data_IF_561105316928
#
_entry.id   IF_561105316928
#
_cell.length_a   1.000
_cell.length_b   1.000
_cell.length_c   1.000
_cell.angle_alpha   90.00
_cell.angle_beta   90.00
_cell.angle_gamma   90.00
#
_symmetry.space_group_name_H-M   'P 1'
#
loop_
_entity.id
_entity.type
_entity.pdbx_description
1 polymer ?
#
# COMPACT_ATOMS: atom_id res chain seq x y z
N UNK A 1 21.48 -70.08 -104.27
CA UNK A 1 21.19 -69.08 -102.99
C UNK A 1 22.31 -68.24 -102.74
N UNK A 2 21.90 -66.53 -102.64
CA UNK A 2 22.97 -65.93 -101.47
C UNK A 2 21.60 -64.88 -101.28
N UNK A 3 21.19 -64.56 -100.16
CA UNK A 3 20.02 -63.29 -100.05
C UNK A 3 21.34 -62.32 -99.63
N UNK A 4 20.27 -60.84 -99.18
CA UNK A 4 21.34 -59.83 -99.27
C UNK A 4 21.61 -59.92 -97.22
N UNK A 5 22.96 -59.52 -97.18
CA UNK A 5 23.00 -59.38 -95.88
C UNK A 5 23.80 -58.40 -95.64
N UNK A 6 23.96 -57.35 -96.37
CA UNK A 6 24.30 -56.12 -96.11
C UNK A 6 23.48 -54.73 -95.59
N UNK A 7 21.95 -54.75 -95.39
CA UNK A 7 21.41 -54.40 -94.89
C UNK A 7 20.53 -54.04 -93.84
N UNK A 8 21.17 -55.27 -93.03
CA UNK A 8 20.86 -56.06 -91.76
C UNK A 8 21.85 -55.00 -90.41
N UNK A 9 22.86 -55.19 -91.33
CA UNK A 9 24.36 -54.20 -90.58
C UNK A 9 24.09 -53.00 -90.29
N UNK A 10 23.93 -52.24 -91.63
CA UNK A 10 23.33 -50.54 -91.49
C UNK A 10 21.70 -50.66 -90.37
N UNK A 11 20.81 -51.56 -90.56
CA UNK A 11 20.18 -51.30 -89.63
C UNK A 11 20.15 -51.38 -87.82
N UNK A 12 21.20 -52.49 -87.98
CA UNK A 12 21.53 -52.74 -86.75
C UNK A 12 22.69 -51.69 -85.86
N UNK A 13 23.26 -50.79 -86.82
CA UNK A 13 23.78 -49.72 -86.70
C UNK A 13 23.11 -48.65 -86.00
N UNK A 14 21.98 -48.56 -86.89
CA UNK A 14 21.39 -46.91 -86.50
C UNK A 14 20.43 -47.27 -85.61
N UNK A 15 19.92 -48.47 -85.03
CA UNK A 15 19.36 -48.61 -83.90
C UNK A 15 20.29 -49.03 -82.36
N UNK A 16 21.36 -49.21 -82.76
CA UNK A 16 22.32 -48.93 -81.51
C UNK A 16 23.08 -47.49 -81.11
N UNK A 17 23.20 -46.94 -82.23
CA UNK A 17 23.58 -45.33 -82.02
C UNK A 17 22.24 -44.87 -81.60
N UNK A 18 20.75 -44.82 -81.43
CA UNK A 18 19.86 -44.28 -81.10
C UNK A 18 18.97 -44.81 -79.43
N UNK A 19 19.63 -45.84 -79.48
CA UNK A 19 19.60 -46.50 -78.18
C UNK A 19 20.25 -46.02 -77.03
N UNK A 20 21.74 -45.45 -77.71
CA UNK A 20 22.55 -45.40 -76.51
C UNK A 20 23.15 -43.80 -76.31
N UNK A 21 22.03 -42.84 -76.59
CA UNK A 21 22.09 -41.81 -77.00
C UNK A 21 21.14 -41.93 -75.70
N UNK A 22 19.54 -42.18 -75.72
CA UNK A 22 18.36 -42.60 -75.17
C UNK A 22 18.71 -42.73 -73.43
N UNK A 23 19.63 -43.77 -73.54
CA UNK A 23 19.59 -44.16 -72.18
C UNK A 23 20.65 -42.97 -71.46
N UNK A 24 21.44 -42.17 -72.17
CA UNK A 24 22.62 -41.82 -71.24
C UNK A 24 22.06 -40.16 -70.84
N UNK A 25 20.86 -40.14 -71.75
CA UNK A 25 20.12 -38.88 -71.28
C UNK A 25 19.08 -39.13 -70.00
N UNK A 26 18.58 -40.17 -70.09
CA UNK A 26 17.37 -40.99 -69.24
C UNK A 26 17.96 -41.08 -67.47
N UNK A 27 19.70 -41.43 -67.79
CA UNK A 27 19.97 -41.74 -66.79
C UNK A 27 20.53 -40.20 -65.89
N UNK A 28 21.21 -39.39 -66.60
CA UNK A 28 21.06 -37.99 -66.36
C UNK A 28 20.27 -37.53 -65.96
N UNK A 29 19.02 -37.50 -66.84
CA UNK A 29 17.64 -37.03 -65.74
C UNK A 29 17.40 -37.68 -64.51
N UNK A 30 17.63 -38.69 -64.38
CA UNK A 30 17.24 -39.69 -63.20
C UNK A 30 18.39 -39.16 -62.06
N UNK A 31 19.54 -38.72 -62.66
CA UNK A 31 20.86 -38.12 -61.92
C UNK A 31 20.00 -36.82 -60.72
N UNK A 32 19.59 -36.48 -61.99
CA UNK A 32 19.63 -34.79 -61.61
C UNK A 32 18.30 -34.38 -60.88
N UNK A 33 17.16 -35.73 -61.28
CA UNK A 33 15.93 -35.92 -60.06
C UNK A 33 16.39 -36.21 -59.05
N UNK A 34 17.26 -37.01 -58.52
CA UNK A 34 17.25 -37.47 -57.51
C UNK A 34 18.21 -36.16 -56.66
N UNK A 35 19.10 -35.69 -57.09
CA UNK A 35 20.04 -34.56 -56.33
C UNK A 35 18.82 -33.18 -56.12
N UNK A 36 17.90 -33.06 -57.21
CA UNK A 36 16.99 -32.07 -56.84
C UNK A 36 16.04 -32.61 -55.45
N UNK A 37 15.61 -33.70 -55.59
CA UNK A 37 14.65 -34.14 -54.71
C UNK A 37 15.92 -34.31 -53.26
N UNK A 38 17.03 -34.16 -53.11
CA UNK A 38 17.88 -33.84 -51.96
C UNK A 38 17.54 -32.38 -51.65
N UNK A 39 17.54 -31.61 -52.32
CA UNK A 39 17.42 -30.25 -52.05
C UNK A 39 16.45 -29.87 -51.65
N UNK A 40 14.90 -30.54 -52.08
CA UNK A 40 13.98 -30.44 -51.52
C UNK A 40 13.21 -30.83 -50.54
N UNK A 41 13.73 -32.29 -50.42
CA UNK A 41 13.10 -32.56 -49.44
C UNK A 41 13.62 -32.58 -47.68
N UNK A 42 15.00 -31.35 -47.83
CA UNK A 42 15.45 -31.38 -46.51
C UNK A 42 14.46 -29.50 -46.34
N UNK A 43 14.22 -28.55 -47.37
CA UNK A 43 14.07 -27.60 -47.09
C UNK A 43 12.76 -27.40 -46.88
N UNK A 44 11.80 -28.29 -47.30
CA UNK A 44 10.58 -28.01 -47.30
C UNK A 44 10.39 -28.44 -45.27
N UNK A 45 10.96 -29.26 -44.64
CA UNK A 45 10.91 -29.65 -43.04
C UNK A 45 10.96 -28.00 -42.09
N UNK A 46 12.74 -27.78 -42.92
CA UNK A 46 13.54 -26.86 -42.19
C UNK A 46 12.30 -25.47 -42.31
N UNK A 47 11.35 -25.21 -43.27
CA UNK A 47 10.47 -23.98 -43.65
C UNK A 47 9.53 -24.23 -43.01
N UNK A 48 8.97 -26.14 -42.73
CA UNK A 48 7.53 -25.76 -41.47
C UNK A 48 8.04 -25.46 -39.88
N UNK A 49 9.56 -26.38 -39.78
CA UNK A 49 9.73 -25.47 -38.32
C UNK A 49 9.83 -24.19 -38.06
N UNK A 50 10.45 -23.09 -39.13
CA UNK A 50 10.84 -21.96 -39.41
C UNK A 50 8.99 -21.40 -38.81
N UNK A 51 8.53 -21.97 -40.20
CA UNK A 51 6.90 -21.20 -39.84
C UNK A 51 5.74 -21.63 -38.51
N UNK A 52 6.52 -22.75 -37.87
CA UNK A 52 6.35 -23.57 -36.29
C UNK A 52 6.61 -22.58 -35.22
N UNK A 53 7.91 -22.26 -35.56
CA UNK A 53 8.43 -21.33 -34.68
C UNK A 53 8.34 -19.68 -34.95
N UNK A 54 7.90 -19.24 -35.63
CA UNK A 54 7.69 -17.77 -35.83
C UNK A 54 6.30 -17.62 -35.62
N UNK A 55 5.17 -18.70 -35.54
CA UNK A 55 4.08 -18.72 -34.79
C UNK A 55 3.81 -18.52 -33.37
N UNK A 56 4.70 -19.16 -32.85
CA UNK A 56 5.00 -19.54 -31.30
C UNK A 56 5.47 -18.22 -30.71
N UNK A 57 6.40 -17.82 -31.84
CA UNK A 57 7.09 -16.08 -31.15
C UNK A 57 5.62 -15.07 -31.13
N UNK A 58 5.16 -14.78 -32.41
CA UNK A 58 4.06 -13.94 -32.44
C UNK A 58 2.46 -14.39 -31.71
N UNK A 59 2.65 -15.92 -30.82
CA UNK A 59 2.01 -15.78 -29.98
C UNK A 59 2.68 -15.39 -28.52
N UNK A 60 3.98 -15.22 -28.25
CA UNK A 60 4.44 -14.75 -27.12
C UNK A 60 4.34 -13.23 -27.47
N UNK A 61 5.03 -12.87 -28.36
CA UNK A 61 4.86 -11.30 -28.35
C UNK A 61 3.53 -10.69 -27.76
N UNK A 62 1.70 -11.13 -28.37
CA UNK A 62 1.03 -10.87 -27.58
C UNK A 62 0.69 -11.17 -26.79
N UNK A 63 1.21 -12.55 -25.69
CA UNK A 63 0.89 -12.65 -24.37
C UNK A 63 1.86 -11.25 -23.63
N UNK A 64 3.07 -10.99 -24.30
CA UNK A 64 4.18 -9.88 -23.82
C UNK A 64 3.12 -8.20 -23.41
N UNK A 65 2.49 -7.89 -25.12
CA UNK A 65 1.66 -7.13 -25.37
C UNK A 65 0.27 -6.76 -24.12
N UNK A 66 0.04 -8.14 -23.51
CA UNK A 66 -1.38 -8.31 -22.60
C UNK A 66 -0.91 -8.08 -21.46
N UNK A 67 0.87 -8.54 -20.74
CA UNK A 67 1.51 -8.58 -19.92
C UNK A 67 1.40 -6.65 -19.60
N UNK A 68 2.31 -6.33 -20.31
CA UNK A 68 2.40 -4.59 -20.84
C UNK A 68 1.09 -4.03 -20.05
N UNK A 69 0.22 -4.17 -20.87
CA UNK A 69 -1.08 -3.64 -20.47
C UNK A 69 -1.72 -3.71 -19.43
N UNK A 70 -1.38 -5.05 -18.86
CA UNK A 70 -2.00 -5.00 -16.87
C UNK A 70 -0.68 -4.25 -16.21
N UNK A 71 0.66 -4.17 -16.84
CA UNK A 71 0.88 -3.30 -15.79
C UNK A 71 0.85 -1.87 -16.10
N UNK A 72 0.95 -1.76 -17.24
CA UNK A 72 0.60 -0.24 -17.19
C UNK A 72 -1.08 0.02 -16.62
N UNK A 73 -1.85 -0.73 -16.37
CA UNK A 73 -3.71 -0.38 -15.77
C UNK A 73 -3.14 -0.53 -14.06
N UNK A 74 -1.94 -1.75 -13.85
CA UNK A 74 -1.84 -1.54 -12.29
C UNK A 74 -0.99 -0.30 -11.85
N UNK A 75 -0.40 0.24 -12.77
CA UNK A 75 0.72 1.64 -12.39
C UNK A 75 -0.51 2.72 -12.23
N UNK A 76 -1.54 2.65 -13.22
CA UNK A 76 -2.18 3.78 -13.67
C UNK A 76 -3.14 4.01 -12.02
N UNK A 77 -3.53 2.66 -11.77
CA UNK A 77 -4.03 2.68 -10.82
C UNK A 77 -3.58 2.79 -9.46
N UNK A 78 -2.48 2.67 -8.91
CA UNK A 78 -1.82 3.00 -7.83
C UNK A 78 -1.09 4.31 -8.11
N UNK A 79 -0.77 5.06 -8.96
CA UNK A 79 -0.49 5.96 -8.82
C UNK A 79 -2.04 6.99 -8.44
N UNK A 80 -3.06 6.84 -9.74
CA UNK A 80 -4.06 7.69 -10.04
C UNK A 80 -5.15 7.84 -8.78
N UNK A 81 -5.23 6.55 -8.52
CA UNK A 81 -6.16 6.07 -7.31
C UNK A 81 -5.47 5.75 -5.64
N UNK A 82 -4.40 4.80 -5.79
CA UNK A 82 -4.45 4.20 -4.39
C UNK A 82 -3.08 4.83 -3.14
N UNK A 83 -2.67 5.48 -4.08
CA UNK A 83 -1.75 6.75 -3.52
C UNK A 83 -2.34 8.39 -3.35
N UNK A 84 -3.16 8.37 -3.44
CA UNK A 84 -4.20 9.75 -3.24
C UNK A 84 -5.46 9.13 -2.22
N UNK A 85 -5.61 8.08 -1.90
CA UNK A 85 -6.86 7.62 -1.05
C UNK A 85 -5.29 7.34 0.24
N UNK A 86 -4.37 7.02 -0.08
CA UNK A 86 -3.68 6.51 1.14
C UNK A 86 -3.17 8.25 1.77
N UNK A 87 -2.78 9.13 1.04
CA UNK A 87 -2.01 10.29 1.28
C UNK A 87 -3.63 10.81 2.07
N UNK A 88 -4.84 10.42 1.70
CA UNK A 88 -6.29 11.21 2.59
C UNK A 88 -6.25 10.34 3.79
N UNK A 89 -6.17 8.96 3.96
CA UNK A 89 -6.25 8.52 4.92
C UNK A 89 -5.34 8.90 5.93
N UNK A 90 -3.98 9.25 5.58
CA UNK A 90 -2.81 9.67 6.22
C UNK A 90 -2.98 10.92 7.05
N UNK A 91 -4.11 11.87 6.02
CA UNK A 91 -4.39 13.57 6.47
C UNK A 91 -5.81 13.58 7.55
N UNK A 92 -6.53 12.40 7.37
CA UNK A 92 -7.52 12.15 8.30
C UNK A 92 -6.80 11.23 9.87
N UNK A 93 -6.07 10.43 9.94
CA UNK A 93 -5.11 10.44 10.98
C UNK A 93 -4.45 11.23 11.58
N UNK A 94 -3.44 11.72 10.95
CA UNK A 94 -3.27 13.32 11.60
C UNK A 94 -4.28 14.34 12.51
N UNK A 95 -5.48 14.37 12.17
CA UNK A 95 -6.70 14.72 12.35
C UNK A 95 -6.87 14.67 13.29
N UNK A 96 -7.19 13.45 13.83
CA UNK A 96 -7.29 12.36 14.46
C UNK A 96 -6.03 12.70 15.94
N UNK A 97 -4.88 12.62 15.57
CA UNK A 97 -3.89 12.97 16.37
C UNK A 97 -3.82 14.62 17.16
N UNK A 98 -4.02 15.07 15.95
CA UNK A 98 -4.66 16.53 16.91
C UNK A 98 -5.49 16.51 18.12
N UNK A 99 -6.72 15.66 17.68
CA UNK A 99 -8.04 15.40 18.97
C UNK A 99 -7.12 14.87 19.98
N UNK A 100 -6.49 13.62 19.61
CA UNK A 100 -5.45 13.27 21.23
C UNK A 100 -5.08 13.77 21.48
N UNK A 101 -3.94 14.86 21.08
CA UNK A 101 -3.39 15.60 22.05
C UNK A 101 -3.96 17.10 22.98
N UNK A 102 -5.01 17.41 22.04
CA UNK A 102 -5.83 17.98 22.67
C UNK A 102 -6.38 17.70 24.45
N UNK A 103 -6.86 16.34 24.04
CA UNK A 103 -7.49 15.97 24.84
C UNK A 103 -6.64 15.27 26.46
N UNK A 104 -5.27 15.30 25.50
CA UNK A 104 -4.42 15.06 26.56
C UNK A 104 -3.79 16.18 27.43
N UNK A 105 -3.83 17.22 26.25
CA UNK A 105 -3.48 19.02 27.02
C UNK A 105 -4.67 18.98 28.05
N UNK A 106 -6.35 18.42 28.21
CA UNK A 106 -7.16 18.93 28.67
C UNK A 106 -7.37 17.84 30.03
N UNK A 107 -6.71 16.76 29.83
CA UNK A 107 -6.97 15.67 31.26
C UNK A 107 -5.82 15.99 31.92
N UNK A 108 -4.26 16.80 31.38
CA UNK A 108 -3.66 17.16 32.71
C UNK A 108 -4.26 18.57 33.05
N UNK A 109 -4.98 19.35 32.47
CA UNK A 109 -5.32 20.28 33.14
C UNK A 109 -6.57 19.85 34.05
N UNK A 110 -7.01 19.37 34.13
CA UNK A 110 -8.36 18.51 34.95
C UNK A 110 -7.43 17.81 36.51
N UNK A 111 -6.02 17.47 35.82
CA UNK A 111 -5.55 17.21 36.73
C UNK A 111 -5.02 17.65 37.85
N UNK A 112 -4.19 18.86 37.03
CA UNK A 112 -4.02 20.10 37.89
C UNK A 112 -5.35 20.97 38.64
N UNK A 113 -6.22 21.50 38.05
CA UNK A 113 -7.42 21.76 38.95
C UNK A 113 -7.71 21.10 40.23
N UNK A 114 -7.84 19.68 39.84
CA UNK A 114 -8.35 18.91 40.79
C UNK A 114 -7.79 18.31 42.29
N UNK A 115 -5.97 18.23 41.87
CA UNK A 115 -5.02 18.64 42.49
C UNK A 115 -5.08 19.56 43.96
N UNK A 116 -5.31 20.72 43.03
CA UNK A 116 -5.48 22.02 43.61
C UNK A 116 -6.77 21.96 44.25
N UNK A 117 -7.55 21.73 44.33
CA UNK A 117 -8.87 21.36 44.88
C UNK A 117 -8.67 20.29 46.12
N UNK A 118 -8.17 19.10 46.27
CA UNK A 118 -7.66 18.21 47.28
C UNK A 118 -7.05 18.95 48.06
N UNK A 119 -5.67 19.69 47.62
CA UNK A 119 -5.15 20.47 48.68
C UNK A 119 -5.64 21.43 49.23
N UNK A 120 -6.52 22.48 48.84
CA UNK A 120 -7.40 23.06 49.56
C UNK A 120 -8.87 22.49 50.83
N UNK A 121 -9.12 21.25 50.35
CA UNK A 121 -9.76 20.15 50.86
C UNK A 121 -9.09 20.19 52.37
N UNK A 122 -7.89 19.34 51.67
CA UNK A 122 -6.83 19.08 53.17
C UNK A 122 -6.41 19.97 54.36
N UNK A 123 -6.21 20.91 53.47
CA UNK A 123 -5.82 22.29 54.24
C UNK A 123 -6.95 22.70 55.20
N UNK A 124 -8.35 22.88 54.54
CA UNK A 124 -9.56 23.55 55.25
C UNK A 124 -9.77 21.66 56.24
N UNK A 125 -9.39 20.86 56.18
CA UNK A 125 -9.86 19.53 57.07
C UNK A 125 -8.51 20.24 57.94
N UNK A 126 -7.78 20.00 58.00
CA UNK A 126 -6.58 20.14 59.16
C UNK A 126 -7.06 21.42 60.13
N UNK A 127 -7.26 22.58 59.45
CA UNK A 127 -7.40 23.39 60.18
C UNK A 127 -8.67 23.90 61.02
N UNK A 128 -9.73 22.69 60.49
CA UNK A 128 -10.92 22.43 61.28
C UNK A 128 -10.77 21.53 62.23
N UNK A 129 -9.87 20.37 62.18
CA UNK A 129 -9.85 19.24 63.06
C UNK A 129 -8.50 20.01 64.10
N UNK A 130 -7.99 20.78 63.90
CA UNK A 130 -7.11 21.94 65.11
C UNK A 130 -7.80 22.81 65.50
N UNK A 131 -8.93 23.41 65.26
CA UNK A 131 -9.81 23.95 66.05
C UNK A 131 -10.72 23.62 67.43
N UNK A 132 -11.12 22.19 67.45
CA UNK A 132 -11.63 21.77 68.59
C UNK A 132 -10.63 21.86 69.82
N UNK A 133 -9.19 21.50 69.26
CA UNK A 133 -8.16 21.17 70.37
C UNK A 133 -7.67 22.86 70.84
N UNK A 134 -7.24 23.36 69.96
CA UNK A 134 -7.03 24.63 70.25
C UNK A 134 -7.60 25.71 71.54
N UNK A 135 -9.83 25.46 70.63
CA UNK A 135 -10.45 26.28 71.65
C UNK A 135 -10.19 25.53 73.11
N UNK A 136 -10.34 23.95 72.91
CA UNK A 136 -10.12 23.24 74.54
C UNK A 136 -8.80 23.90 75.46
N UNK A 137 -7.50 24.36 74.61
CA UNK A 137 -6.56 24.87 75.32
C UNK A 137 -6.79 26.29 75.60
N UNK A 138 -7.31 26.96 75.38
CA UNK A 138 -7.56 28.43 75.44
C UNK A 138 -8.64 28.60 76.67
N UNK A 139 -9.76 27.75 76.56
CA UNK A 139 -10.66 27.64 77.39
C UNK A 139 -10.08 26.65 78.68
N UNK A 140 -9.03 25.93 78.48
CA UNK A 140 -8.48 25.73 79.92
C UNK A 140 -7.04 26.41 80.60
N UNK A 141 -6.89 27.46 79.54
CA UNK A 141 -5.72 28.48 79.88
C UNK A 141 -6.77 29.73 80.33
N UNK A 142 -7.85 29.82 80.10
CA UNK A 142 -8.81 30.83 80.79
C UNK A 142 -9.42 30.59 82.26
N UNK A 143 -8.71 29.97 82.80
CA UNK A 143 -9.94 29.10 84.29
C UNK A 143 -9.21 30.25 85.54
N UNK A 144 -8.16 30.76 85.28
CA UNK A 144 -7.65 31.21 85.99
C UNK A 144 -7.19 32.27 86.20
N UNK A 145 -7.64 33.69 85.24
CA UNK A 145 -7.07 35.24 85.50
C UNK A 145 -8.48 35.99 85.42
N UNK A 146 -8.88 36.16 86.26
CA UNK A 146 -9.19 37.19 86.84
C UNK A 146 -8.96 39.13 86.44
N UNK A 147 -9.87 39.71 86.09
CA UNK A 147 -9.58 41.21 85.84
C UNK A 147 -9.02 41.43 84.67
N UNK A 148 -10.22 42.22 83.86
CA UNK A 148 -10.06 43.63 83.22
C UNK A 148 -8.69 43.91 82.34
N UNK A 149 -8.93 43.97 81.16
CA UNK A 149 -8.54 45.04 80.58
C UNK A 149 -9.07 44.98 78.59
N UNK A 150 -8.64 46.37 78.91
CA UNK A 150 -9.53 46.65 76.76
C UNK A 150 -8.36 46.81 76.05
N UNK A 151 -8.47 45.38 75.11
CA UNK A 151 -7.35 45.51 74.38
C UNK A 151 -8.24 45.06 73.37
N UNK A 152 -8.39 45.63 72.26
CA UNK A 152 -8.33 45.39 70.88
C UNK A 152 -8.48 43.53 69.66
N UNK A 153 -9.65 43.84 69.69
CA UNK A 153 -9.96 42.60 69.15
C UNK A 153 -8.83 41.93 67.98
N UNK A 154 -8.74 40.75 67.67
CA UNK A 154 -7.48 40.56 67.07
C UNK A 154 -8.76 40.25 65.48
N UNK A 155 -8.37 41.17 64.42
CA UNK A 155 -9.29 40.79 63.20
C UNK A 155 -8.94 39.57 62.79
N UNK A 156 -9.90 39.08 62.94
CA UNK A 156 -10.64 37.74 62.41
C UNK A 156 -10.12 38.33 60.74
N UNK A 157 -9.01 37.77 60.31
CA UNK A 157 -8.82 38.02 58.59
C UNK A 157 -10.19 36.47 58.54
N UNK A 158 -11.12 37.32 57.76
CA UNK A 158 -11.92 36.26 57.37
C UNK A 158 -11.50 36.17 55.81
N UNK A 159 -10.44 34.54 55.45
CA UNK A 159 -10.10 34.31 54.87
C UNK A 159 -11.37 34.26 53.99
N UNK A 160 -11.67 35.28 52.82
CA UNK A 160 -13.25 35.37 52.23
C UNK A 160 -12.94 34.11 50.95
N UNK A 161 -13.70 33.20 51.01
CA UNK A 161 -14.10 31.92 50.66
C UNK A 161 -14.18 32.40 49.21
N UNK A 162 -13.32 32.35 48.06
CA UNK A 162 -13.07 32.52 46.81
C UNK A 162 -13.64 30.97 46.10
N UNK A 163 -14.70 30.95 46.19
CA UNK A 163 -15.06 29.87 44.85
C UNK A 163 -14.01 29.41 43.91
N UNK A 164 -14.01 28.39 43.62
CA UNK A 164 -12.61 27.86 42.48
C UNK A 164 -13.55 28.07 41.64
N UNK A 165 -12.67 28.32 40.67
CA UNK A 165 -13.62 28.87 39.34
C UNK A 165 -13.97 27.29 38.42
N UNK A 166 -14.97 26.79 38.67
CA UNK A 166 -15.56 25.63 38.32
C UNK A 166 -15.01 25.33 36.40
N UNK A 167 -14.54 24.60 36.46
CA UNK A 167 -13.99 24.04 34.84
C UNK A 167 -15.53 23.57 34.12
N UNK A 168 -15.54 24.17 32.83
CA UNK A 168 -16.45 23.87 31.63
C UNK A 168 -16.11 23.19 30.88
N UNK A 169 -16.49 21.96 30.20
CA UNK A 169 -15.75 21.11 29.18
C UNK A 169 -16.21 21.96 27.90
N UNK A 170 -17.28 22.94 27.59
CA UNK A 170 -17.86 23.63 26.96
C UNK A 170 -16.68 24.51 25.93
N UNK A 171 -15.70 24.87 27.20
CA UNK A 171 -15.00 25.81 26.60
C UNK A 171 -13.76 25.23 25.93
N UNK A 172 -13.06 24.34 25.75
CA UNK A 172 -12.47 23.68 25.23
C UNK A 172 -12.69 22.25 23.73
N UNK A 173 -14.05 21.80 24.15
CA UNK A 173 -15.05 21.02 22.95
C UNK A 173 -16.13 21.93 22.67
N UNK A 174 -16.42 23.03 21.62
CA UNK A 174 -17.29 23.50 21.23
C UNK A 174 -18.29 22.21 20.38
N UNK A 175 -19.15 22.30 20.71
CA UNK A 175 -20.39 21.30 20.09
C UNK A 175 -20.02 21.62 18.04
N UNK A 176 -19.34 20.72 17.60
CA UNK A 176 -19.46 20.92 16.42
C UNK A 176 -20.65 20.63 15.87
N UNK A 177 -21.85 21.49 16.01
CA UNK A 177 -22.94 21.17 15.05
C UNK A 177 -22.30 20.98 13.56
N UNK A 178 -22.53 19.58 13.33
CA UNK A 178 -22.58 18.71 12.07
C UNK A 178 -23.60 19.05 11.34
N UNK A 179 -23.23 20.07 10.32
CA UNK A 179 -24.10 20.59 9.03
C UNK A 179 -24.39 19.91 8.93
N UNK A 180 -25.34 18.83 8.75
CA UNK A 180 -26.30 17.87 7.58
C UNK A 180 -25.95 18.46 6.32
N UNK A 181 -25.14 18.86 5.66
CA UNK A 181 -25.47 19.08 3.89
C UNK A 181 -26.03 17.62 3.68
N UNK A 182 -27.63 18.03 2.30
CA UNK A 182 -28.23 17.61 1.53
C UNK A 182 -27.93 17.28 0.43
#
# INVERSE_FOLDING_TARGET
GRGPVSGWHQQQQQQQQQQGGEGGEDALRSTARSYAAYLTADAHEEVQQLESSLEEMLIKVDEFCGMLDMIRNDSSQVVNENIPQIHKKADEMRQMYKKIDKLEVFVKMIGQNVGALDEQVTQAEAELGMFPNAFKKILHSFSAQSFLNKSSSPKKQQRKYEPASLFKTEDYFPAEHSQSQE
#
